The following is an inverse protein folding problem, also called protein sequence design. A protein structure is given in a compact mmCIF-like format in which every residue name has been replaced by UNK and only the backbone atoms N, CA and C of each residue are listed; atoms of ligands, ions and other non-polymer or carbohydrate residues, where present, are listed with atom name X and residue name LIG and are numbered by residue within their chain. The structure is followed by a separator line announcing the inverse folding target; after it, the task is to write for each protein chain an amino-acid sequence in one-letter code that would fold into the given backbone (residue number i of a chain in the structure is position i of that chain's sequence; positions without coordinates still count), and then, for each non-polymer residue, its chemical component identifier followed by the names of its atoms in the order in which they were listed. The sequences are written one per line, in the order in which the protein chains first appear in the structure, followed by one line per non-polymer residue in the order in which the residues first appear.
data_IF_556825561079
#
_entry.id   IF_556825561079
#
_cell.length_a   1.000
_cell.length_b   1.000
_cell.length_c   1.000
_cell.angle_alpha   90.00
_cell.angle_beta   90.00
_cell.angle_gamma   90.00
#
_symmetry.space_group_name_H-M   'P 1'
#
loop_
_entity.id
_entity.type
_entity.pdbx_description
1 polymer ?
#
# COMPACT_ATOMS: atom_id res chain seq x y z
N UNK A 1 10.73 -16.65 -4.17
CA UNK A 1 9.66 -16.03 -5.32
C UNK A 1 8.73 -16.50 -4.94
N UNK A 2 7.88 -16.68 -3.16
CA UNK A 2 6.51 -17.57 -3.18
C UNK A 2 6.09 -16.78 -2.74
N UNK A 3 5.88 -15.47 -2.06
CA UNK A 3 5.43 -15.18 -1.12
C UNK A 3 3.94 -14.19 -1.76
N UNK A 4 3.36 -14.46 -3.03
CA UNK A 4 1.92 -13.81 -3.69
C UNK A 4 1.34 -14.97 -4.04
N UNK A 5 1.54 -16.57 -3.74
CA UNK A 5 0.90 -17.57 -4.11
C UNK A 5 -0.07 -17.59 -3.33
N UNK A 6 -0.56 -17.01 -2.18
CA UNK A 6 -2.08 -17.28 -1.72
C UNK A 6 -3.13 -16.10 -2.30
N UNK A 7 -2.61 -15.00 -3.02
CA UNK A 7 -3.17 -13.84 -3.11
C UNK A 7 -3.55 -14.50 -5.00
N UNK A 8 -2.95 -15.12 -5.57
CA UNK A 8 -2.94 -15.71 -6.99
C UNK A 8 -3.37 -16.73 -6.98
N UNK A 9 -3.60 -17.52 -5.59
CA UNK A 9 -4.40 -18.87 -5.82
C UNK A 9 -6.10 -19.04 -6.53
N UNK A 10 -6.33 -17.82 -6.37
CA UNK A 10 -7.98 -18.01 -7.71
C UNK A 10 -8.01 -17.00 -8.80
N UNK A 11 -8.12 -17.60 -10.05
CA UNK A 11 -8.66 -17.26 -11.27
C UNK A 11 -7.93 -16.12 -11.96
N UNK A 12 -5.86 -16.45 -11.97
CA UNK A 12 -5.34 -14.98 -12.91
C UNK A 12 -4.85 -16.41 -13.67
N UNK A 13 -4.77 -15.98 -15.49
CA UNK A 13 -3.86 -16.31 -16.29
C UNK A 13 -2.70 -16.30 -16.09
N UNK A 14 -1.86 -17.27 -16.50
CA UNK A 14 -0.27 -17.02 -15.81
C UNK A 14 0.21 -15.60 -16.85
N UNK A 15 -0.16 -15.34 -17.27
CA UNK A 15 0.30 -14.23 -17.99
C UNK A 15 -0.11 -12.86 -16.97
N UNK A 16 -1.32 -13.00 -16.46
CA UNK A 16 -1.94 -11.65 -15.91
C UNK A 16 -0.73 -11.93 -14.32
N UNK A 17 -0.26 -12.83 -13.76
CA UNK A 17 0.33 -13.38 -12.76
C UNK A 17 1.51 -12.32 -13.11
N UNK A 18 2.35 -12.57 -13.86
CA UNK A 18 3.73 -12.30 -14.65
C UNK A 18 3.34 -10.89 -14.73
N UNK A 19 2.30 -10.16 -15.22
CA UNK A 19 1.96 -8.70 -15.24
C UNK A 19 1.65 -8.34 -13.93
N UNK A 20 0.97 -8.39 -13.16
CA UNK A 20 0.43 -8.62 -11.61
C UNK A 20 2.12 -8.32 -11.14
N UNK A 21 2.90 -9.60 -11.48
CA UNK A 21 4.28 -9.82 -10.23
C UNK A 21 5.13 -8.23 -11.34
N UNK A 22 4.93 -8.42 -12.31
CA UNK A 22 6.44 -7.20 -12.38
C UNK A 22 5.60 -6.11 -12.29
N UNK A 23 3.82 -5.67 -12.10
CA UNK A 23 3.99 -3.88 -11.78
C UNK A 23 3.88 -3.99 -10.46
N UNK A 24 3.70 -4.98 -8.94
CA UNK A 24 4.53 -5.21 -7.92
C UNK A 24 5.71 -4.44 -7.68
N UNK A 25 6.50 -5.87 -8.22
CA UNK A 25 8.24 -5.52 -8.57
C UNK A 25 8.34 -4.13 -8.55
N UNK A 26 7.75 -3.18 -9.32
CA UNK A 26 8.22 -2.15 -9.81
C UNK A 26 7.65 -0.76 -9.16
N UNK A 27 6.81 -1.05 -8.09
CA UNK A 27 6.30 -0.63 -7.29
C UNK A 27 6.95 -0.41 -5.50
N UNK A 28 7.20 -2.07 -5.64
CA UNK A 28 7.94 -2.37 -4.28
C UNK A 28 9.41 -1.89 -4.02
N UNK A 29 10.19 -1.92 -5.32
CA UNK A 29 11.38 -1.35 -5.44
C UNK A 29 11.82 0.15 -5.26
N UNK A 30 10.40 1.12 -5.02
CA UNK A 30 10.62 2.57 -5.17
C UNK A 30 10.77 2.52 -3.49
N UNK A 31 11.77 3.88 -3.46
CA UNK A 31 12.37 4.24 -2.36
C UNK A 31 12.01 5.00 -1.27
N UNK A 32 10.44 5.28 -1.85
CA UNK A 32 9.10 5.96 -0.85
C UNK A 32 8.15 4.66 -0.80
N UNK A 33 8.17 4.14 -1.28
CA UNK A 33 7.10 2.61 -0.80
C UNK A 33 7.96 1.99 0.53
N UNK A 34 6.72 2.06 0.72
CA UNK A 34 6.67 1.11 2.85
C UNK A 34 7.22 -0.18 1.99
N UNK A 35 8.33 -1.30 2.68
CA UNK A 35 8.32 -2.55 1.86
C UNK A 35 7.64 -3.42 3.32
N UNK A 36 6.77 -3.12 3.55
CA UNK A 36 5.77 -4.06 5.21
C UNK A 36 5.25 -5.38 4.01
N UNK A 37 5.51 -6.31 4.60
CA UNK A 37 4.75 -7.20 4.34
C UNK A 37 3.31 -6.91 4.47
N UNK A 38 2.56 -6.08 5.03
CA UNK A 38 0.95 -5.74 4.71
C UNK A 38 0.54 -4.93 3.82
N UNK A 39 1.20 -4.11 3.45
CA UNK A 39 1.20 -3.00 2.58
C UNK A 39 1.65 -3.26 1.11
N UNK A 40 2.31 -4.41 0.68
CA UNK A 40 2.95 -5.70 -0.29
C UNK A 40 1.17 -6.28 -0.56
N UNK A 41 0.73 -6.99 0.58
CA UNK A 41 -0.37 -7.85 0.17
C UNK A 41 -1.16 -6.85 0.01
N UNK A 42 -2.18 -5.91 0.44
CA UNK A 42 -3.22 -5.14 -0.07
C UNK A 42 -2.64 -4.58 -1.04
N UNK A 43 -1.68 -4.13 -1.36
CA UNK A 43 -1.14 -3.72 -2.84
C UNK A 43 -1.68 -4.77 -4.00
N UNK A 44 -1.46 -6.17 -3.63
CA UNK A 44 -1.41 -7.40 -4.53
C UNK A 44 -2.89 -7.89 -5.22
N UNK A 45 -3.72 -7.72 -3.39
CA UNK A 45 -4.68 -8.18 -3.33
C UNK A 45 -6.09 -6.83 -4.56
N UNK A 46 -5.54 -5.21 -4.18
CA UNK A 46 -6.83 -4.64 -4.80
C UNK A 46 -5.94 -5.23 -6.17
N UNK A 47 -4.54 -4.44 -6.89
CA UNK A 47 -4.51 -4.84 -8.53
C UNK A 47 -4.88 -6.16 -8.87
N UNK A 48 -4.84 -7.44 -7.92
CA UNK A 48 -5.75 -8.69 -8.35
C UNK A 48 -7.34 -8.64 -8.72
N UNK A 49 -7.61 -8.18 -8.13
CA UNK A 49 -9.49 -7.85 -8.47
C UNK A 49 -9.11 -6.43 -9.67
N UNK A 50 -8.34 -5.42 -9.56
CA UNK A 50 -8.37 -4.79 -10.78
C UNK A 50 -8.13 -5.68 -12.20
N UNK A 51 -7.66 -6.50 -12.57
CA UNK A 51 -7.00 -7.61 -13.29
C UNK A 51 -8.35 -8.55 -13.71
N UNK A 52 -9.47 -9.32 -12.71
CA UNK A 52 -10.04 -9.55 -12.97
C UNK A 52 -11.09 -9.35 -13.37
N UNK A 53 -11.73 -7.53 -13.36
CA UNK A 53 -12.37 -6.69 -14.00
C UNK A 53 -11.83 -6.39 -15.09
N UNK A 54 -10.81 -6.85 -15.95
CA UNK A 54 -10.20 -6.79 -17.15
C UNK A 54 -9.58 -5.82 -17.67
N UNK A 55 -9.06 -4.97 -16.29
CA UNK A 55 -8.11 -4.31 -16.99
C UNK A 55 -6.57 -4.98 -16.63
N UNK A 56 -6.11 -5.37 -17.78
CA UNK A 56 -4.71 -5.90 -18.08
C UNK A 56 -3.64 -4.96 -18.46
N UNK A 57 -3.87 -4.19 -18.81
CA UNK A 57 -2.74 -2.92 -19.28
C UNK A 57 -1.56 -2.83 -18.07
N UNK A 58 -0.75 -3.48 -18.37
CA UNK A 58 0.77 -3.47 -17.04
C UNK A 58 0.93 -1.39 -16.42
N UNK A 59 0.71 -0.97 -17.78
CA UNK A 59 1.52 0.76 -17.27
C UNK A 59 0.08 0.95 -16.62
N UNK A 60 -1.30 0.84 -17.27
CA UNK A 60 -2.66 1.50 -16.31
C UNK A 60 -2.57 0.59 -14.88
N UNK A 61 -2.35 -0.43 -14.89
CA UNK A 61 -2.04 -1.18 -13.13
C UNK A 61 -0.90 -0.11 -12.49
N UNK A 62 0.31 -0.07 -12.95
CA UNK A 62 0.76 0.32 -12.25
C UNK A 62 0.66 2.04 -11.70
N UNK A 63 0.19 2.55 -12.18
CA UNK A 63 -0.58 4.36 -12.36
C UNK A 63 -0.89 3.86 -11.44
N UNK A 64 -2.65 2.84 -11.00
CA UNK A 64 -3.42 3.15 -10.30
C UNK A 64 -2.48 2.55 -8.85
N UNK A 65 -1.76 1.16 -9.25
CA UNK A 65 -0.73 1.16 -7.84
C UNK A 65 -0.20 2.18 -6.77
N UNK A 66 0.61 2.64 -8.15
CA UNK A 66 1.26 4.28 -7.37
C UNK A 66 0.45 4.78 -6.87
N UNK A 67 -0.53 5.09 -7.25
CA UNK A 67 -1.65 6.10 -6.64
C UNK A 67 -1.94 6.05 -5.68
N UNK A 68 -2.63 4.30 -5.27
CA UNK A 68 -2.57 4.22 -4.31
C UNK A 68 -2.02 4.04 -3.41
N UNK A 69 -0.89 3.76 -3.37
CA UNK A 69 0.13 3.77 -2.85
C UNK A 69 0.83 4.83 -1.77
N UNK A 70 1.24 5.85 -2.28
CA UNK A 70 1.05 7.37 -2.82
C UNK A 70 -0.20 7.58 -1.55
N UNK A 71 -1.17 7.98 -1.64
CA UNK A 71 -2.07 8.22 -1.11
C UNK A 71 -2.51 7.26 0.14
N UNK A 72 -2.09 6.12 0.66
CA UNK A 72 -1.72 5.29 1.80
C UNK A 72 -1.09 6.22 2.41
N UNK A 73 0.42 6.15 1.86
CA UNK A 73 1.57 6.80 2.46
C UNK A 73 1.55 8.08 2.97
N UNK A 74 0.28 9.08 2.04
CA UNK A 74 -0.15 10.28 2.91
C UNK A 74 -0.67 9.99 3.87
N UNK A 75 -1.72 9.39 4.01
CA UNK A 75 -2.79 9.00 4.96
C UNK A 75 -2.34 8.28 5.90
N UNK A 76 -1.25 7.66 6.04
CA UNK A 76 -0.21 6.87 7.04
C UNK A 76 0.54 8.29 8.07
N UNK A 77 0.79 8.70 6.63
CA UNK A 77 2.19 10.20 7.38
C UNK A 77 1.19 10.91 8.39
N UNK A 78 0.04 11.50 7.81
CA UNK A 78 -1.41 12.28 8.31
C UNK A 78 -1.06 11.93 9.29
N UNK A 79 -1.86 10.59 10.03
CA UNK A 79 -2.39 9.51 11.26
C UNK A 79 -1.21 9.59 12.18
N UNK A 80 -0.18 9.78 11.78
CA UNK A 80 1.15 9.16 12.25
C UNK A 80 1.27 11.35 13.18
N UNK A 81 1.23 12.34 12.00
CA UNK A 81 1.00 13.53 12.45
C UNK A 81 0.18 13.95 13.23
N UNK A 82 -0.74 12.94 13.53
CA UNK A 82 -2.00 13.50 14.39
C UNK A 82 -1.81 13.20 15.54
N UNK A 83 -1.50 11.73 15.97
CA UNK A 83 -1.08 11.18 16.75
C UNK A 83 -0.23 11.91 17.92
N UNK A 84 0.81 12.57 16.89
CA UNK A 84 2.43 13.01 17.87
C UNK A 84 1.91 14.76 18.37
N UNK A 85 0.57 15.61 17.40
CA UNK A 85 -0.13 16.24 17.85
C UNK A 85 -1.11 16.27 19.27
N UNK A 86 -1.89 15.24 19.53
CA UNK A 86 -2.70 14.53 20.11
C UNK A 86 -2.04 14.53 21.35
N UNK A 87 -0.63 13.78 21.76
CA UNK A 87 0.36 13.34 22.80
C UNK A 87 0.77 14.94 23.25
N UNK A 88 1.48 15.78 22.05
CA UNK A 88 2.38 16.77 22.81
C UNK A 88 0.68 17.68 23.20
N UNK A 89 -0.31 17.97 22.75
CA UNK A 89 -1.63 18.40 23.33
C UNK A 89 -1.76 18.25 24.95
N UNK A 90 -1.96 16.94 25.11
CA UNK A 90 -1.84 15.87 26.32
C UNK A 90 -1.21 16.35 27.36
N UNK A 91 0.53 16.28 26.84
CA UNK A 91 1.38 16.43 27.81
C UNK A 91 1.22 18.39 28.41
N UNK A 92 1.08 18.77 27.19
CA UNK A 92 0.71 20.37 27.67
C UNK A 92 -0.13 20.60 28.69
N UNK A 93 -1.62 19.88 28.73
CA UNK A 93 -2.90 19.83 29.44
C UNK A 93 -2.18 19.87 30.91
N UNK A 94 -1.59 18.55 30.84
CA UNK A 94 -0.63 17.90 32.13
C UNK A 94 0.45 18.40 32.72
N UNK A 95 0.59 19.42 32.20
CA UNK A 95 2.03 20.51 33.12
C UNK A 95 0.95 21.45 33.21
N UNK A 96 -0.24 22.11 32.97
CA UNK A 96 -0.83 23.41 33.06
C UNK A 96 -1.23 22.99 34.09
N UNK A 97 -1.94 22.07 34.59
CA UNK A 97 -2.80 21.36 35.84
C UNK A 97 -1.72 21.14 36.87
N UNK A 98 -0.68 21.30 37.22
CA UNK A 98 0.43 20.91 38.03
C UNK A 98 1.19 22.03 38.26
N UNK A 99 0.92 23.54 37.85
CA UNK A 99 1.49 24.68 38.11
C UNK A 99 0.53 25.67 39.10
#
# INVERSE_FOLDING_TARGET
MERFSHVMSGHLSPKQTDTLQKVLASITNQPWFDNNERACDILAERLAILIKMGIENAAHLQTIGVSWAVNDFIRNGVKTDRATLKNTALRIEQLSIRS
#
